data_IF_771002988327
#
_entry.id   IF_771002988327
#
_cell.length_a   1.000
_cell.length_b   1.000
_cell.length_c   1.000
_cell.angle_alpha   90.00
_cell.angle_beta   90.00
_cell.angle_gamma   90.00
#
_symmetry.space_group_name_H-M   'P 1'
#
loop_
_entity.id
_entity.type
_entity.pdbx_description
1 polymer ?
#
# COMPACT_ATOMS: atom_id res chain seq x y z
N UNK A 1 -15.87 -1.00 -0.30
CA UNK A 1 -15.04 -0.20 -0.25
C UNK A 1 -14.64 0.49 1.24
N UNK A 2 -14.06 -0.26 2.34
CA UNK A 2 -13.46 0.87 3.27
C UNK A 2 -12.51 1.63 3.08
N UNK A 3 -12.92 3.07 3.24
CA UNK A 3 -11.32 3.89 3.73
C UNK A 3 -10.91 3.81 5.06
N UNK A 4 -9.64 3.36 4.70
CA UNK A 4 -8.84 3.52 5.80
C UNK A 4 -9.18 4.66 6.50
N UNK A 5 -8.83 4.10 8.16
CA UNK A 5 -8.82 5.44 8.61
C UNK A 5 -7.73 6.24 8.88
N UNK A 6 -6.84 6.02 8.06
CA UNK A 6 -5.47 7.20 7.83
C UNK A 6 -6.38 7.81 7.12
N UNK A 7 -6.64 7.18 5.96
CA UNK A 7 -7.15 8.36 5.19
C UNK A 7 -8.45 9.52 5.85
N UNK A 8 -9.11 9.33 6.66
CA UNK A 8 -10.17 10.26 7.61
C UNK A 8 -9.18 11.00 8.55
N UNK A 9 -8.18 10.63 8.84
CA UNK A 9 -7.40 11.56 9.78
C UNK A 9 -5.97 12.54 8.99
N UNK A 10 -6.65 12.61 7.50
CA UNK A 10 -5.53 14.10 6.79
C UNK A 10 -6.54 14.73 7.40
N UNK A 11 -5.56 16.35 7.62
CA UNK A 11 -5.92 17.44 7.87
C UNK A 11 -6.59 17.80 6.16
N UNK A 12 -7.77 18.63 6.30
CA UNK A 12 -8.50 19.05 5.29
C UNK A 12 -7.53 20.06 4.65
N UNK A 13 -7.44 20.26 3.47
CA UNK A 13 -6.27 21.50 2.35
C UNK A 13 -7.54 22.71 2.63
N UNK A 14 -6.46 24.01 3.45
CA UNK A 14 -7.00 25.30 3.42
C UNK A 14 -7.76 25.76 1.98
N UNK A 15 -9.00 26.18 2.66
CA UNK A 15 -9.93 26.42 1.17
C UNK A 15 -9.20 27.78 0.34
N UNK A 16 -9.02 27.31 -0.72
CA UNK A 16 -8.10 28.81 -1.49
C UNK A 16 -9.13 29.65 -1.69
N UNK A 17 -8.77 30.90 -0.89
CA UNK A 17 -9.03 32.42 -0.73
C UNK A 17 -7.68 33.25 -1.80
N UNK A 18 -8.24 33.81 -2.80
CA UNK A 18 -7.64 34.26 -4.02
C UNK A 18 -6.52 35.60 -3.34
N UNK A 19 -5.23 35.89 -3.98
CA UNK A 19 -5.24 37.36 -4.35
C UNK A 19 -3.42 37.01 -4.16
N UNK A 20 -2.75 37.32 -5.73
CA UNK A 20 -2.16 38.83 -6.23
C UNK A 20 -0.25 38.70 -5.71
N UNK A 21 0.69 37.95 -6.75
CA UNK A 21 1.88 38.73 -6.97
C UNK A 21 3.10 39.64 -6.14
N UNK A 22 4.19 39.15 -6.08
CA UNK A 22 5.45 39.85 -6.61
C UNK A 22 6.88 39.49 -6.05
N UNK A 23 7.74 39.24 -7.14
CA UNK A 23 9.43 38.68 -6.61
C UNK A 23 10.21 40.05 -7.13
N UNK A 24 11.19 40.29 -7.05
CA UNK A 24 12.64 39.35 -6.67
C UNK A 24 13.96 40.11 -6.24
N UNK A 25 15.04 38.76 -5.28
CA UNK A 25 16.42 39.49 -5.43
C UNK A 25 17.33 38.52 -4.84
N UNK A 26 18.49 38.46 -5.75
CA UNK A 26 19.63 37.49 -5.32
C UNK A 26 21.02 39.00 -5.19
N UNK A 27 22.04 38.31 -5.03
CA UNK A 27 23.09 37.19 -4.65
C UNK A 27 24.26 37.72 -3.36
N UNK A 28 24.47 36.95 -2.60
CA UNK A 28 25.55 37.04 -1.83
C UNK A 28 25.98 35.15 -1.16
N UNK A 29 27.17 34.72 -1.93
CA UNK A 29 28.28 34.17 -0.81
C UNK A 29 29.23 34.56 -1.12
N UNK A 30 30.20 33.87 0.30
CA UNK A 30 30.21 32.65 0.57
C UNK A 30 30.44 32.15 2.18
N UNK A 31 30.86 31.51 2.65
CA UNK A 31 32.22 30.40 3.37
C UNK A 31 31.92 29.51 3.59
N UNK A 32 32.86 28.54 3.84
CA UNK A 32 32.69 27.22 3.93
C UNK A 32 32.79 26.82 5.41
N UNK A 33 31.86 26.32 6.60
CA UNK A 33 31.97 25.27 7.14
C UNK A 33 30.85 25.36 7.86
N UNK A 34 30.41 23.40 8.05
CA UNK A 34 29.99 23.63 9.63
C UNK A 34 27.90 23.13 9.51
N UNK A 35 27.56 22.72 8.62
CA UNK A 35 26.51 21.92 9.42
C UNK A 35 25.70 20.98 8.64
N UNK A 36 25.65 19.35 8.37
CA UNK A 36 25.33 18.10 8.18
C UNK A 36 23.44 19.29 8.28
N UNK A 37 23.71 19.91 6.98
CA UNK A 37 21.75 20.51 6.74
C UNK A 37 20.72 18.65 6.86
N UNK A 38 20.00 18.80 7.61
CA UNK A 38 19.00 18.10 7.82
C UNK A 38 17.97 18.67 6.95
N UNK A 39 18.32 18.08 5.59
CA UNK A 39 17.60 18.31 4.34
C UNK A 39 15.85 18.03 5.02
N UNK A 40 15.10 19.64 4.56
CA UNK A 40 13.83 18.79 4.97
C UNK A 40 13.06 18.32 4.55
N UNK A 41 13.23 16.71 5.24
CA UNK A 41 12.24 15.77 4.53
C UNK A 41 11.08 16.16 3.91
N UNK A 42 10.76 16.27 2.58
CA UNK A 42 9.40 16.43 2.36
C UNK A 42 8.68 15.28 2.56
N UNK A 43 8.15 15.14 3.71
CA UNK A 43 7.65 13.95 4.30
C UNK A 43 6.53 13.65 3.38
N UNK A 44 6.29 12.65 2.14
CA UNK A 44 5.99 12.02 1.86
C UNK A 44 5.13 11.56 3.30
N UNK A 45 3.84 11.83 3.77
CA UNK A 45 2.74 11.82 4.86
C UNK A 45 2.41 10.30 4.21
N UNK A 46 3.66 9.25 4.38
CA UNK A 46 2.97 7.89 3.89
C UNK A 46 2.28 7.29 5.11
N UNK A 47 1.22 6.30 4.99
CA UNK A 47 0.65 5.74 5.45
C UNK A 47 1.40 5.21 6.43
N UNK A 48 0.66 4.56 7.60
CA UNK A 48 1.54 3.56 8.37
C UNK A 48 1.16 2.27 7.81
N UNK A 49 2.55 1.27 7.72
CA UNK A 49 2.52 0.05 7.36
C UNK A 49 1.09 -0.77 7.96
N UNK A 50 0.55 -0.49 8.79
CA UNK A 50 -0.48 -1.38 9.46
C UNK A 50 -1.91 -0.66 8.36
N UNK A 51 -1.61 -0.03 7.93
CA UNK A 51 -2.76 0.71 6.82
C UNK A 51 -3.02 0.01 5.86
N UNK A 52 -1.38 -0.68 5.40
CA UNK A 52 -1.95 -1.53 3.94
C UNK A 52 -2.19 -3.00 4.03
N UNK A 53 -2.71 -3.47 6.20
CA UNK A 53 -3.25 -4.48 5.82
C UNK A 53 -4.69 -5.11 5.88
N UNK A 54 -4.88 -6.12 4.74
CA UNK A 54 -6.28 -5.98 4.41
C UNK A 54 -6.14 -7.86 4.19
N UNK A 55 -7.63 -8.20 5.37
CA UNK A 55 -8.34 -9.66 5.16
C UNK A 55 -8.63 -9.68 3.57
N UNK A 56 -8.44 -10.62 3.25
CA UNK A 56 -8.37 -11.32 1.75
C UNK A 56 -8.69 -12.23 1.89
N UNK A 57 -9.28 -13.08 1.24
CA UNK A 57 -9.93 -14.92 0.80
C UNK A 57 -8.37 -15.84 0.25
N UNK A 58 -8.20 -16.64 0.66
CA UNK A 58 -6.86 -16.96 0.59
C UNK A 58 -6.56 -17.94 -0.99
N UNK A 59 -5.99 -17.48 -1.75
CA UNK A 59 -5.69 -17.07 -3.18
C UNK A 59 -4.76 -17.22 -3.94
N UNK A 60 -4.90 -17.90 -5.70
CA UNK A 60 -3.22 -18.42 -5.88
C UNK A 60 -3.63 -18.04 -7.53
N UNK A 61 -2.43 -18.17 -8.01
CA UNK A 61 -2.74 -18.27 -9.80
C UNK A 61 -2.43 -20.00 -10.06
N UNK A 62 -3.61 -20.13 -11.07
CA UNK A 62 -3.50 -21.35 -11.80
C UNK A 62 -2.71 -21.78 -13.03
N UNK A 63 -1.21 -21.96 -12.43
CA UNK A 63 0.28 -21.71 -12.65
C UNK A 63 0.71 -23.06 -13.12
N UNK A 64 0.05 -24.34 -12.63
CA UNK A 64 0.48 -25.46 -12.71
C UNK A 64 0.05 -26.71 -13.76
N UNK A 65 -0.17 -26.90 -14.86
CA UNK A 65 -0.96 -27.45 -15.99
C UNK A 65 -1.07 -28.67 -16.01
N UNK A 66 -0.83 -29.18 -15.05
CA UNK A 66 -0.92 -30.73 -14.34
C UNK A 66 -1.70 -31.27 -13.23
N UNK A 67 -1.96 -29.85 -12.37
CA UNK A 67 -2.75 -30.29 -11.56
C UNK A 67 -4.32 -29.04 -11.94
N UNK A 68 -5.35 -30.48 -10.97
CA UNK A 68 -6.95 -29.36 -11.19
C UNK A 68 -6.36 -28.41 -10.16
N UNK A 69 -8.11 -27.82 -10.39
CA UNK A 69 -8.16 -26.61 -9.09
C UNK A 69 -8.04 -26.69 -8.33
N UNK A 70 -8.90 -27.63 -7.59
CA UNK A 70 -9.09 -28.04 -6.17
C UNK A 70 -7.79 -28.84 -6.07
N UNK A 71 -6.64 -28.98 -6.96
CA UNK A 71 -5.16 -29.67 -6.07
C UNK A 71 -4.31 -28.38 -5.85
N UNK A 72 -4.28 -27.49 -7.06
CA UNK A 72 -3.76 -25.99 -6.85
C UNK A 72 -4.62 -25.21 -5.39
N UNK A 73 -6.00 -25.65 -5.51
CA UNK A 73 -6.67 -24.46 -4.22
C UNK A 73 -5.59 -25.21 -2.99
N UNK A 74 -5.81 -26.60 -2.94
CA UNK A 74 -5.61 -26.94 -1.79
C UNK A 74 -4.07 -26.82 -1.24
N UNK A 75 -2.90 -26.38 -2.18
CA UNK A 75 -1.77 -26.07 -2.07
C UNK A 75 -1.55 -24.61 -1.73
N UNK A 76 -2.52 -23.67 -2.06
CA UNK A 76 -2.78 -22.28 -1.82
C UNK A 76 -2.67 -22.14 -0.11
N UNK A 77 -3.88 -23.17 -0.29
CA UNK A 77 -4.70 -22.89 1.28
C UNK A 77 -3.36 -24.05 2.59
N UNK A 78 -2.52 -24.37 2.19
CA UNK A 78 -1.31 -25.06 2.51
C UNK A 78 -0.49 -23.66 2.62
N UNK A 79 0.34 -23.36 1.57
CA UNK A 79 1.19 -22.44 2.09
C UNK A 79 0.69 -20.87 2.85
N UNK A 80 -0.73 -20.25 2.67
CA UNK A 80 -1.02 -19.07 3.22
C UNK A 80 -1.32 -19.19 4.20
N UNK A 81 -2.66 -20.82 4.73
CA UNK A 81 -3.03 -21.24 5.78
C UNK A 81 -2.48 -21.66 6.85
N UNK A 82 -1.64 -22.68 6.57
CA UNK A 82 -0.98 -23.67 7.09
C UNK A 82 -2.08 -24.96 7.30
N UNK A 83 -3.31 -25.29 6.47
CA UNK A 83 -4.23 -25.85 6.51
C UNK A 83 -4.09 -27.73 5.56
N UNK A 84 -3.34 -28.10 5.44
CA UNK A 84 -3.80 -29.41 4.44
C UNK A 84 -5.21 -30.10 4.35
N UNK A 85 -6.00 -29.81 3.60
CA UNK A 85 -7.26 -30.45 3.23
C UNK A 85 -7.36 -30.91 2.03
N UNK A 86 -8.08 -32.29 2.48
CA UNK A 86 -8.68 -33.03 1.84
C UNK A 86 -9.20 -32.59 0.56
N UNK A 87 -8.90 -32.89 -1.09
CA UNK A 87 -9.86 -32.21 -1.91
C UNK A 87 -10.98 -32.57 -1.80
N UNK A 88 -11.77 -33.59 -1.36
CA UNK A 88 -12.73 -34.00 -1.66
C UNK A 88 -13.85 -33.24 -0.22
N UNK A 89 -12.86 -32.31 0.60
CA UNK A 89 -13.72 -31.24 1.07
C UNK A 89 -13.84 -30.01 0.49
N UNK A 90 -13.33 -29.69 -0.77
CA UNK A 90 -13.43 -28.36 -1.41
C UNK A 90 -14.76 -28.67 -2.42
N UNK A 91 -15.49 -27.52 -2.31
CA UNK A 91 -16.54 -27.84 -3.08
C UNK A 91 -16.80 -25.91 -3.90
N UNK A 92 -16.71 -26.47 -4.94
CA UNK A 92 -16.98 -24.96 -6.12
C UNK A 92 -17.61 -23.92 -5.73
N UNK A 93 -17.64 -22.81 -5.37
CA UNK A 93 -19.27 -21.93 -5.15
C UNK A 93 -19.60 -21.50 -6.18
N UNK A 94 -18.42 -21.03 -7.54
CA UNK A 94 -19.34 -20.07 -8.79
C UNK A 94 -18.11 -20.30 -9.77
N UNK A 95 -18.72 -19.86 -11.18
CA UNK A 95 -17.93 -19.80 -12.14
C UNK A 95 -17.98 -19.00 -12.99
N UNK A 96 -17.30 -17.66 -13.52
CA UNK A 96 -17.98 -17.05 -14.76
C UNK A 96 -17.48 -17.29 -16.33
#
# INVERSE_FOLDING_TARGET
VYMSEWERSKPKPPAEEDSAEAAPAEPKVPDEDKAREKSEDASSQQPPASAGVTYELCAGLVDKPNLSLEEIARQEVLEECGYDVPVTKLRKITSY
#
